data_IF_998545803399
#
_entry.id   IF_998545803399
#
_cell.length_a   1.000
_cell.length_b   1.000
_cell.length_c   1.000
_cell.angle_alpha   90.00
_cell.angle_beta   90.00
_cell.angle_gamma   90.00
#
_symmetry.space_group_name_H-M   'P 1'
#
loop_
_entity.id
_entity.type
_entity.pdbx_description
1 polymer ?
#
# COMPACT_ATOMS: atom_id res chain seq x y z
N UNK A 1 18.97 2.19 -2.34
CA UNK A 1 18.42 1.98 -3.04
C UNK A 1 16.72 2.73 -3.19
N UNK A 2 16.98 2.62 -5.01
CA UNK A 2 16.12 3.57 -5.81
C UNK A 2 14.71 3.14 -5.96
N UNK A 3 13.54 3.81 -5.05
CA UNK A 3 12.64 3.19 -5.26
C UNK A 3 11.85 3.73 -6.41
N UNK A 4 10.62 3.49 -7.27
CA UNK A 4 9.87 4.58 -8.41
C UNK A 4 9.38 4.96 -7.57
N UNK A 5 8.70 6.43 -8.46
CA UNK A 5 7.66 7.03 -7.54
C UNK A 5 6.81 6.42 -7.90
N UNK A 6 5.75 6.74 -6.79
CA UNK A 6 4.27 5.96 -6.89
C UNK A 6 3.88 6.53 -7.46
N UNK A 7 1.97 6.20 -8.43
CA UNK A 7 1.25 6.74 -8.75
C UNK A 7 0.10 7.11 -7.62
N UNK A 8 0.05 8.57 -7.62
CA UNK A 8 -1.28 8.97 -6.47
C UNK A 8 -2.40 7.92 -6.77
N UNK A 9 -3.26 7.60 -5.69
CA UNK A 9 -4.30 6.95 -5.55
C UNK A 9 -5.37 7.78 -5.98
N UNK A 10 -5.56 8.97 -5.75
CA UNK A 10 -6.44 9.95 -6.01
C UNK A 10 -6.83 10.18 -7.85
N UNK A 11 -5.54 10.07 -8.14
CA UNK A 11 -5.41 9.99 -9.67
C UNK A 11 -5.53 8.46 -10.68
N UNK A 12 -6.20 7.85 -9.83
CA UNK A 12 -7.00 6.99 -10.83
C UNK A 12 -6.78 5.53 -10.02
N UNK A 13 -5.02 5.08 -9.59
CA UNK A 13 -4.78 4.04 -9.05
C UNK A 13 -5.48 3.04 -8.39
N UNK A 14 -6.49 3.94 -7.33
CA UNK A 14 -7.44 3.50 -6.25
C UNK A 14 -8.56 2.36 -7.20
N UNK A 15 -9.16 2.12 -8.16
CA UNK A 15 -9.66 1.43 -8.90
C UNK A 15 -8.92 0.19 -9.33
N UNK A 16 -7.89 -0.20 -9.86
CA UNK A 16 -7.19 -1.59 -9.69
C UNK A 16 -6.78 -1.86 -8.28
N UNK A 17 -6.63 -1.28 -7.35
CA UNK A 17 -6.13 -1.41 -5.89
C UNK A 17 -7.33 -2.19 -5.08
N UNK A 18 -8.84 -1.69 -5.57
CA UNK A 18 -10.18 -2.12 -4.72
C UNK A 18 -10.43 -3.10 -5.52
N UNK A 19 -9.91 -3.51 -6.55
CA UNK A 19 -10.69 -4.48 -7.90
C UNK A 19 -9.42 -5.87 -7.47
N UNK A 20 -8.15 -5.76 -7.08
CA UNK A 20 -7.33 -6.78 -5.97
C UNK A 20 -7.95 -6.74 -4.87
N UNK A 21 -8.50 -5.75 -3.94
CA UNK A 21 -8.46 -6.63 -2.69
C UNK A 21 -9.97 -7.06 -2.54
N UNK A 22 -10.29 -7.29 -3.99
CA UNK A 22 -12.31 -7.78 -4.48
C UNK A 22 -12.91 -7.23 -3.35
N UNK A 23 -12.68 -6.05 -3.36
CA UNK A 23 -13.66 -5.17 -3.37
C UNK A 23 -14.34 -4.33 -4.23
N UNK A 24 -15.78 -4.48 -4.41
CA UNK A 24 -17.00 -3.80 -5.49
C UNK A 24 -17.00 -2.14 -4.21
N UNK A 25 -16.40 -1.17 -4.53
CA UNK A 25 -16.47 0.06 -4.49
C UNK A 25 -16.73 1.14 -5.74
N UNK A 26 -18.43 1.57 -5.20
CA UNK A 26 -18.95 2.97 -5.93
C UNK A 26 -18.06 3.64 -6.03
N UNK A 27 -17.88 4.22 -7.66
CA UNK A 27 -17.10 5.69 -7.79
C UNK A 27 -16.97 6.61 -6.49
N UNK A 28 -17.93 6.87 -6.24
CA UNK A 28 -18.39 7.83 -4.55
C UNK A 28 -17.09 6.84 -3.83
N UNK A 29 -17.28 6.01 -2.91
CA UNK A 29 -16.35 5.25 -2.09
C UNK A 29 -15.00 5.10 -2.61
N UNK A 30 -14.79 4.77 -3.93
CA UNK A 30 -13.47 5.15 -4.35
C UNK A 30 -12.78 6.75 -4.01
N UNK A 31 -13.75 7.82 -4.56
CA UNK A 31 -13.35 9.36 -4.48
C UNK A 31 -13.49 9.93 -3.04
N UNK A 32 -13.79 9.23 -2.06
CA UNK A 32 -13.81 9.46 -0.61
C UNK A 32 -12.52 8.55 0.08
N UNK A 33 -12.58 7.30 -0.31
CA UNK A 33 -10.99 6.96 0.16
C UNK A 33 -9.64 7.07 -0.28
N UNK A 34 -9.59 7.27 -1.72
CA UNK A 34 -8.34 7.46 -2.48
C UNK A 34 -7.56 8.36 -1.81
N UNK A 35 -7.92 9.99 -0.80
CA UNK A 35 -6.91 10.95 -0.83
C UNK A 35 -6.49 10.47 0.69
N UNK A 36 -7.01 9.21 1.49
CA UNK A 36 -6.99 8.83 3.24
C UNK A 36 -5.61 7.77 2.68
N UNK A 37 -5.98 6.97 1.67
CA UNK A 37 -5.01 5.66 1.49
C UNK A 37 -3.83 6.18 0.67
N UNK A 38 -4.07 7.35 0.08
CA UNK A 38 -2.83 8.50 -0.31
C UNK A 38 -1.88 8.57 0.21
N UNK A 39 -2.52 9.26 1.77
CA UNK A 39 -1.63 9.84 2.44
C UNK A 39 -0.68 8.86 3.40
N UNK A 40 -2.24 6.94 3.48
CA UNK A 40 -1.40 6.11 4.38
C UNK A 40 -0.32 5.67 3.73
N UNK A 41 -0.16 5.58 2.32
CA UNK A 41 0.93 5.01 1.41
C UNK A 41 2.13 6.04 1.18
N UNK A 42 2.17 7.18 1.56
CA UNK A 42 2.73 8.17 1.72
C UNK A 42 3.42 8.33 2.97
N UNK A 43 3.18 7.85 4.34
CA UNK A 43 3.71 7.26 5.38
C UNK A 43 4.77 6.15 5.13
N UNK A 44 4.07 5.48 4.29
CA UNK A 44 4.97 4.02 3.99
C UNK A 44 6.47 4.29 2.96
N UNK A 45 6.03 5.46 2.37
CA UNK A 45 6.72 5.51 1.25
C UNK A 45 8.11 6.21 2.08
N UNK A 46 7.75 7.20 3.31
CA UNK A 46 8.82 7.00 4.12
C UNK A 46 10.00 6.35 4.99
N UNK A 47 9.69 4.81 4.96
CA UNK A 47 10.20 3.86 5.03
C UNK A 47 11.50 3.34 3.69
N UNK A 48 11.61 4.34 2.49
CA UNK A 48 12.39 4.68 1.46
C UNK A 48 13.64 4.77 2.13
N UNK A 49 13.66 5.70 3.04
CA UNK A 49 14.87 6.17 3.62
C UNK A 49 15.77 4.91 4.58
N UNK A 50 15.22 4.28 5.23
CA UNK A 50 15.61 3.10 5.91
C UNK A 50 16.37 2.17 5.43
N UNK A 51 18.35 2.67 5.93
CA UNK A 51 18.82 1.46 5.13
C UNK A 51 18.90 0.20 6.24
N UNK A 52 18.42 -0.88 5.76
CA UNK A 52 18.16 -2.20 5.67
C UNK A 52 19.35 -2.67 5.74
N UNK A 53 20.46 -2.61 5.12
CA UNK A 53 21.54 -3.42 5.02
C UNK A 53 21.61 -4.69 4.33
N UNK A 54 21.95 -5.79 5.61
CA UNK A 54 22.23 -7.31 5.34
C UNK A 54 21.26 -7.73 6.30
N UNK A 55 20.04 -6.97 6.68
CA UNK A 55 18.97 -7.64 7.62
C UNK A 55 18.18 -8.34 7.41
N UNK A 56 18.16 -9.67 7.45
CA UNK A 56 17.13 -10.63 6.50
C UNK A 56 15.99 -10.04 7.52
N UNK A 57 14.65 -10.21 6.58
CA UNK A 57 13.42 -10.23 6.83
C UNK A 57 13.09 -10.72 8.18
N UNK A 58 12.34 -10.34 8.95
CA UNK A 58 11.75 -10.33 10.24
C UNK A 58 10.41 -11.96 9.68
N UNK A 59 10.86 -13.19 9.40
CA UNK A 59 9.57 -13.62 9.35
C UNK A 59 9.04 -14.30 10.12
N UNK A 60 7.66 -14.38 11.01
CA UNK A 60 6.93 -15.53 12.11
C UNK A 60 5.81 -15.73 11.31
N UNK A 61 6.27 -16.72 10.28
CA UNK A 61 5.34 -17.85 10.33
C UNK A 61 5.02 -18.63 11.66
N UNK A 62 3.50 -18.97 11.84
CA UNK A 62 3.20 -19.87 12.53
C UNK A 62 2.37 -20.44 12.20
N UNK A 63 2.61 -21.45 11.52
CA UNK A 63 1.62 -22.87 10.75
C UNK A 63 0.73 -23.64 11.38
N UNK A 64 0.62 -23.14 13.11
CA UNK A 64 -0.67 -23.48 13.74
C UNK A 64 -1.84 -22.85 13.50
N UNK A 65 -2.80 -23.15 12.80
CA UNK A 65 -4.40 -23.12 13.06
C UNK A 65 -4.98 -23.60 13.56
N UNK A 66 -5.38 -22.98 15.07
CA UNK A 66 -5.53 -22.88 16.22
C UNK A 66 -7.36 -22.73 16.08
#
# INVERSE_FOLDING_TARGET
MTFPERKSLAGGAISPVSGFARLDLSEERRSAIAPVLDGVMGLIDTLDSVNVGETPPATAFDARWE
#
